data_IF_288453447368
#
_entry.id   IF_288453447368
#
_cell.length_a   1.000
_cell.length_b   1.000
_cell.length_c   1.000
_cell.angle_alpha   90.00
_cell.angle_beta   90.00
_cell.angle_gamma   90.00
#
_symmetry.space_group_name_H-M   'P 1'
#
loop_
_entity.id
_entity.type
_entity.pdbx_description
1 polymer ?
#
# COMPACT_ATOMS: atom_id res chain seq x y z
N UNK A 1 14.12 -14.65 23.33
CA UNK A 1 14.50 -14.02 23.78
C UNK A 1 13.45 -12.89 24.24
N UNK A 2 12.98 -12.14 25.26
CA UNK A 2 11.87 -11.42 25.55
C UNK A 2 11.98 -10.07 24.81
N UNK A 3 11.06 -9.91 24.13
CA UNK A 3 11.14 -8.24 23.47
C UNK A 3 10.53 -7.68 24.32
N UNK A 4 11.10 -6.21 24.67
CA UNK A 4 10.72 -5.32 25.20
C UNK A 4 9.53 -4.51 25.30
N UNK A 5 8.50 -4.67 26.00
CA UNK A 5 7.13 -3.76 25.87
C UNK A 5 6.95 -2.73 24.50
N UNK A 6 6.63 -2.62 23.66
CA UNK A 6 6.58 -1.54 22.62
C UNK A 6 5.08 -1.35 21.82
N UNK A 7 4.80 -0.76 21.07
CA UNK A 7 3.96 -0.27 20.33
C UNK A 7 4.38 -0.61 18.82
N UNK A 8 3.55 -1.60 18.13
CA UNK A 8 4.15 -1.83 16.85
C UNK A 8 2.77 -1.09 16.05
N UNK A 9 3.31 -0.67 14.72
CA UNK A 9 2.31 -0.22 13.67
C UNK A 9 2.72 -1.07 12.28
N UNK A 10 1.88 -1.38 11.57
CA UNK A 10 2.57 -1.45 10.32
C UNK A 10 1.09 -1.03 9.25
N UNK A 11 2.07 -0.74 8.03
CA UNK A 11 1.15 0.31 7.39
C UNK A 11 1.10 -0.51 5.68
N UNK A 12 0.12 -0.44 4.57
CA UNK A 12 0.53 -1.19 3.58
C UNK A 12 0.15 0.52 2.94
N UNK A 13 1.19 0.82 2.09
CA UNK A 13 1.25 2.06 1.85
C UNK A 13 0.66 1.61 0.02
N UNK A 14 1.00 0.37 -0.09
CA UNK A 14 1.17 -0.19 -1.94
C UNK A 14 1.88 0.95 -2.66
N UNK A 15 1.49 1.46 -4.08
CA UNK A 15 2.53 2.03 -5.05
C UNK A 15 2.17 3.56 -4.69
N UNK A 16 1.95 3.91 -3.55
CA UNK A 16 2.16 5.13 -3.20
C UNK A 16 3.49 5.18 -2.28
N UNK A 17 4.29 5.61 -2.52
CA UNK A 17 5.46 5.76 -1.98
C UNK A 17 5.71 7.20 -0.70
N UNK A 18 4.94 8.36 -1.20
CA UNK A 18 4.65 9.34 -0.64
C UNK A 18 3.58 8.65 0.66
N UNK A 19 3.14 8.41 0.48
CA UNK A 19 2.48 7.30 2.01
C UNK A 19 3.19 7.17 3.45
N UNK A 20 4.27 5.90 2.86
CA UNK A 20 5.08 5.76 3.35
C UNK A 20 5.93 6.85 4.07
N UNK A 21 6.40 7.50 3.24
CA UNK A 21 7.09 8.66 4.04
C UNK A 21 6.33 9.80 4.76
N UNK A 22 5.39 9.99 4.46
CA UNK A 22 4.00 10.66 5.43
C UNK A 22 4.27 9.87 6.79
N UNK A 23 4.04 8.89 6.66
CA UNK A 23 4.41 7.50 8.08
C UNK A 23 5.78 8.01 8.66
N UNK A 24 6.80 7.96 8.48
CA UNK A 24 8.28 7.90 8.40
C UNK A 24 8.50 9.53 9.09
N UNK A 25 7.93 10.43 8.43
CA UNK A 25 7.83 12.01 9.31
C UNK A 25 7.25 12.42 10.33
N UNK A 26 5.56 11.40 9.88
CA UNK A 26 5.24 11.15 11.72
C UNK A 26 5.90 10.84 12.58
N UNK A 27 6.75 9.79 12.58
CA UNK A 27 7.82 8.91 13.60
C UNK A 27 8.58 10.21 14.26
N UNK A 28 9.03 10.63 13.26
CA UNK A 28 10.43 11.55 13.20
C UNK A 28 9.94 12.78 13.99
N UNK A 29 8.63 13.21 13.41
CA UNK A 29 7.63 14.53 14.69
C UNK A 29 7.30 13.60 15.91
N UNK A 30 7.05 12.45 16.00
CA UNK A 30 6.55 12.03 17.32
C UNK A 30 8.06 11.84 18.21
N UNK A 31 9.32 11.58 17.57
CA UNK A 31 10.26 10.94 18.50
C UNK A 31 10.76 12.77 18.92
N UNK A 32 10.58 13.76 18.29
CA UNK A 32 11.19 15.11 18.40
C UNK A 32 10.18 15.60 19.87
N UNK A 33 8.66 15.52 19.82
CA UNK A 33 7.87 15.91 20.78
C UNK A 33 8.20 15.00 21.80
N UNK A 34 7.91 13.89 22.17
CA UNK A 34 8.49 13.32 23.05
C UNK A 34 9.79 12.52 23.24
N UNK A 35 10.79 12.96 24.37
CA UNK A 35 12.10 12.78 24.02
C UNK A 35 12.46 11.47 24.62
N UNK A 36 11.00 10.68 25.18
CA UNK A 36 11.52 9.29 25.76
C UNK A 36 11.17 8.46 24.84
N UNK A 37 10.71 8.68 23.60
CA UNK A 37 10.20 7.47 22.49
C UNK A 37 11.72 7.89 21.51
N UNK A 38 11.89 6.14 21.32
CA UNK A 38 12.91 5.68 20.32
C UNK A 38 12.18 4.67 19.30
N UNK A 39 11.97 4.92 18.45
CA UNK A 39 11.44 4.42 17.12
C UNK A 39 12.34 3.12 16.45
N UNK A 40 12.07 2.57 16.06
CA UNK A 40 12.51 2.02 14.61
C UNK A 40 11.41 1.87 13.32
N UNK A 41 12.04 1.93 12.34
CA UNK A 41 11.19 1.65 11.21
C UNK A 41 12.15 1.24 10.07
N UNK A 42 11.27 0.10 9.21
CA UNK A 42 11.81 -0.75 8.54
C UNK A 42 10.99 -1.06 7.39
N UNK A 43 10.94 -1.17 6.37
CA UNK A 43 10.22 -1.83 4.92
C UNK A 43 10.29 -3.50 4.23
N UNK A 44 9.94 -4.08 3.76
CA UNK A 44 10.49 -4.95 2.92
C UNK A 44 11.74 -5.42 2.59
N UNK A 45 12.83 -4.47 2.15
CA UNK A 45 13.95 -3.97 1.62
C UNK A 45 14.72 -3.89 2.69
N UNK A 46 14.41 -3.71 3.97
CA UNK A 46 14.92 -3.49 5.43
C UNK A 46 15.16 -2.05 6.10
N UNK A 47 16.21 -1.80 6.49
CA UNK A 47 16.15 -0.36 6.83
C UNK A 47 16.34 0.57 5.94
N UNK A 48 15.12 1.42 5.36
CA UNK A 48 14.75 2.22 4.21
C UNK A 48 15.07 3.25 4.61
N UNK A 49 15.47 3.68 6.10
CA UNK A 49 16.44 4.88 6.52
C UNK A 49 17.91 5.39 5.84
N UNK A 50 18.46 4.25 5.95
CA UNK A 50 19.68 3.72 5.17
C UNK A 50 19.85 3.73 3.90
N UNK A 51 18.71 3.22 2.75
CA UNK A 51 18.64 3.14 1.65
C UNK A 51 18.66 4.63 0.91
N UNK A 52 18.19 5.46 1.63
CA UNK A 52 17.86 7.64 1.38
C UNK A 52 19.10 7.93 1.92
N UNK A 53 20.05 7.14 2.46
CA UNK A 53 21.12 7.67 2.71
C UNK A 53 22.51 6.97 2.93
N UNK A 54 22.28 6.30 1.44
CA UNK A 54 23.26 4.97 1.21
C UNK A 54 24.85 6.20 1.02
N UNK A 55 24.87 6.81 0.12
CA UNK A 55 26.16 7.60 -0.05
C UNK A 55 26.82 8.40 1.10
N UNK A 56 26.10 8.57 1.67
CA UNK A 56 26.70 8.88 3.08
C UNK A 56 26.73 8.32 4.51
N UNK A 57 26.75 6.95 4.19
CA UNK A 57 26.57 5.58 5.31
C UNK A 57 28.42 5.19 5.63
N UNK A 58 28.34 5.14 7.35
CA UNK A 58 29.85 4.67 7.33
C UNK A 58 29.88 3.22 6.64
N UNK A 59 30.90 3.17 6.10
CA UNK A 59 31.22 1.84 5.16
C UNK A 59 31.60 0.33 5.89
N UNK A 60 31.11 0.58 7.41
CA UNK A 60 30.92 -0.63 8.04
C UNK A 60 29.17 -1.10 7.94
N UNK A 61 28.82 -0.15 8.04
CA UNK A 61 27.35 -0.34 7.60
C UNK A 61 26.61 -0.79 6.46
N UNK A 62 26.99 -2.53 6.79
CA UNK A 62 25.87 -2.73 5.61
C UNK A 62 24.93 -3.71 6.13
N UNK A 63 23.57 -4.03 5.55
CA UNK A 63 22.31 -4.95 5.73
C UNK A 63 22.63 -5.93 6.90
N UNK A 64 23.66 -6.97 6.93
CA UNK A 64 24.25 -7.86 7.85
C UNK A 64 24.34 -7.33 9.01
N UNK A 65 25.10 -6.02 9.57
CA UNK A 65 25.60 -5.20 10.30
C UNK A 65 24.88 -4.33 10.90
N UNK A 66 23.75 -3.83 10.57
CA UNK A 66 22.56 -2.99 10.69
C UNK A 66 21.51 -3.16 11.54
N UNK A 67 21.24 -4.27 11.63
CA UNK A 67 20.34 -5.40 13.09
C UNK A 67 20.53 -4.84 14.23
N UNK A 68 19.04 -4.27 14.46
CA UNK A 68 19.31 -3.62 16.11
C UNK A 68 20.25 -2.49 16.34
N UNK A 69 20.75 -1.64 15.07
CA UNK A 69 21.37 -0.41 15.49
C UNK A 69 20.72 0.66 15.03
N UNK A 70 20.04 1.06 14.03
CA UNK A 70 19.35 1.60 13.38
C UNK A 70 18.05 2.20 14.17
N UNK A 71 18.39 3.46 14.78
CA UNK A 71 17.12 4.18 15.54
C UNK A 71 16.27 5.39 15.11
N UNK A 72 15.38 5.94 15.50
CA UNK A 72 14.44 7.42 15.77
C UNK A 72 14.60 8.06 16.81
N UNK A 73 15.30 8.99 17.13
CA UNK A 73 15.04 9.94 18.53
C UNK A 73 15.33 11.10 18.55
N UNK A 74 14.52 11.98 19.74
CA UNK A 74 14.57 13.19 19.45
C UNK A 74 14.70 13.85 17.90
N UNK A 75 14.12 13.43 16.83
CA UNK A 75 14.03 13.55 15.86
C UNK A 75 14.97 13.74 14.72
N UNK A 76 15.73 12.38 15.09
CA UNK A 76 16.68 12.22 14.56
C UNK A 76 17.47 10.81 14.22
N UNK A 77 18.15 10.50 13.05
CA UNK A 77 18.73 9.53 12.99
C UNK A 77 19.62 8.77 14.19
N UNK A 78 19.58 8.16 14.41
CA UNK A 78 20.79 6.94 15.47
C UNK A 78 20.96 5.81 15.24
N UNK A 79 22.16 5.38 14.73
CA UNK A 79 23.29 4.51 14.54
C UNK A 79 24.06 3.88 15.38
N UNK A 80 23.74 2.78 16.27
CA UNK A 80 24.80 2.19 17.20
C UNK A 80 25.99 1.80 16.46
N UNK A 81 27.41 2.79 17.16
CA UNK A 81 28.66 2.59 16.38
C UNK A 81 29.40 0.81 16.92
N UNK A 82 29.89 0.30 16.36
CA UNK A 82 30.64 -0.77 16.51
C UNK A 82 31.79 -0.76 17.89
N UNK A 83 32.10 0.43 18.32
CA UNK A 83 32.75 0.81 19.34
C UNK A 83 31.77 1.13 20.60
N UNK A 84 30.76 1.23 20.68
CA UNK A 84 30.00 1.27 21.80
C UNK A 84 28.58 0.08 22.15
N UNK A 85 28.59 -0.80 20.72
CA UNK A 85 27.82 -2.50 21.11
C UNK A 85 29.22 -3.20 20.12
N UNK A 86 29.06 -3.81 20.45
CA UNK A 86 30.48 -4.76 19.84
C UNK A 86 29.23 -5.94 19.66
N UNK A 87 29.62 -6.77 18.91
CA UNK A 87 29.47 -7.60 18.00
C UNK A 87 28.50 -7.54 16.22
N UNK A 88 28.17 -8.59 15.64
CA UNK A 88 27.24 -8.21 14.37
C UNK A 88 26.45 -7.75 14.03
N UNK A 89 25.62 -8.60 15.32
CA UNK A 89 24.12 -8.70 15.32
C UNK A 89 23.45 -8.50 16.94
N UNK A 90 23.74 -7.72 17.45
CA UNK A 90 23.36 -7.00 18.48
C UNK A 90 22.09 -7.24 19.35
N UNK A 91 21.69 -8.22 19.99
CA UNK A 91 19.60 -8.11 20.92
C UNK A 91 19.53 -6.97 20.71
N UNK A 92 18.16 -6.99 20.49
CA UNK A 92 17.52 -5.23 20.29
C UNK A 92 17.56 -4.61 22.05
N UNK A 93 17.84 -6.21 23.10
CA UNK A 93 17.57 -5.02 24.44
C UNK A 93 19.41 -4.48 24.48
N UNK A 94 20.25 -5.32 24.43
CA UNK A 94 21.56 -4.65 23.77
C UNK A 94 21.61 -3.19 23.06
N UNK A 95 20.69 -3.09 22.31
CA UNK A 95 20.70 -2.32 21.28
C UNK A 95 20.23 -0.98 22.18
N UNK A 96 18.94 -1.23 23.11
CA UNK A 96 18.50 0.09 24.03
C UNK A 96 19.12 0.48 24.99
N UNK A 97 19.82 -0.62 25.71
CA UNK A 97 20.23 -0.38 26.60
C UNK A 97 21.86 0.67 26.54
N UNK A 98 22.46 0.10 25.22
CA UNK A 98 23.31 1.26 24.59
C UNK A 98 23.04 2.50 24.45
N UNK A 99 21.68 2.64 23.91
CA UNK A 99 21.10 4.03 23.50
C UNK A 99 20.57 5.13 24.55
N UNK A 100 19.90 4.13 25.51
CA UNK A 100 19.20 5.43 26.66
C UNK A 100 20.31 6.27 27.39
N UNK A 101 21.21 5.75 27.55
CA UNK A 101 22.03 6.84 28.12
C UNK A 101 22.63 7.81 27.78
N UNK A 102 22.52 7.93 26.55
CA UNK A 102 22.51 9.24 25.37
C UNK A 102 21.25 9.70 25.49
N UNK A 103 20.17 9.52 25.79
CA UNK A 103 18.79 10.11 25.33
C UNK A 103 18.64 11.46 25.82
N UNK A 104 19.34 11.59 27.14
CA UNK A 104 19.26 13.05 27.67
C UNK A 104 20.43 14.13 26.81
N UNK A 105 21.40 13.13 25.93
CA UNK A 105 22.62 14.32 25.70
C UNK A 105 22.01 14.77 24.28
N UNK A 106 22.86 16.43 24.25
CA UNK A 106 22.35 17.29 23.09
C UNK A 106 22.99 16.61 22.00
N UNK A 107 24.25 15.82 22.09
CA UNK A 107 25.27 15.60 20.97
C UNK A 107 25.39 14.09 21.17
N UNK A 108 25.10 13.02 20.99
CA UNK A 108 25.73 11.32 21.50
C UNK A 108 26.11 11.04 20.67
N UNK A 109 26.88 10.34 20.60
CA UNK A 109 28.11 9.43 19.71
C UNK A 109 27.33 8.62 18.89
N UNK A 110 26.14 8.43 19.19
CA UNK A 110 25.09 7.66 18.27
C UNK A 110 24.28 8.32 17.21
N UNK A 111 24.32 9.89 17.18
CA UNK A 111 23.68 10.17 16.36
C UNK A 111 24.60 9.93 14.90
N UNK A 112 23.77 10.11 13.56
CA UNK A 112 24.24 9.72 12.87
C UNK A 112 24.92 11.11 12.72
N UNK A 113 26.04 11.00 11.43
CA UNK A 113 26.68 12.36 11.26
C UNK A 113 25.37 13.15 9.75
N UNK A 114 26.28 14.30 10.21
CA UNK A 114 25.45 15.59 9.41
C UNK A 114 24.51 15.19 7.91
N UNK A 115 25.80 14.77 7.16
CA UNK A 115 25.14 13.96 5.47
C UNK A 115 24.10 13.55 5.76
N UNK A 116 24.31 12.45 6.66
CA UNK A 116 23.47 11.32 6.85
C UNK A 116 21.83 11.81 7.02
N UNK A 117 21.82 12.93 8.36
CA UNK A 117 20.56 13.50 8.71
C UNK A 117 20.41 14.61 7.88
N UNK A 118 20.92 14.99 7.24
CA UNK A 118 20.51 15.94 5.91
C UNK A 118 19.87 15.50 4.50
N UNK A 119 20.33 13.93 3.96
CA UNK A 119 19.62 12.93 3.44
C UNK A 119 18.20 13.02 3.60
N UNK A 120 18.11 12.24 5.12
CA UNK A 120 16.92 12.13 5.61
C UNK A 120 15.78 13.64 5.46
N UNK A 121 16.63 14.43 6.17
CA UNK A 121 16.06 16.03 6.13
C UNK A 121 15.01 16.64 4.87
N UNK A 122 16.19 16.22 3.70
CA UNK A 122 15.82 16.85 2.40
C UNK A 122 14.62 16.04 2.17
N UNK A 123 14.76 14.38 1.93
CA UNK A 123 13.67 13.61 1.62
C UNK A 123 12.27 13.97 2.12
N UNK A 124 12.12 14.06 3.51
CA UNK A 124 11.34 14.42 4.32
C UNK A 124 10.81 15.96 4.22
N UNK A 125 11.26 16.96 3.47
CA UNK A 125 11.42 18.22 3.40
C UNK A 125 10.28 18.39 2.98
N UNK A 126 9.01 19.36 4.00
CA UNK A 126 7.96 19.94 3.31
C UNK A 126 6.67 19.13 3.80
N UNK A 127 7.34 17.69 4.34
CA UNK A 127 6.27 16.60 5.55
C UNK A 127 6.04 17.10 6.97
N UNK A 128 4.63 16.53 7.65
CA UNK A 128 3.63 16.22 6.32
C UNK A 128 2.53 17.20 5.57
N UNK A 129 2.41 18.51 5.71
CA UNK A 129 1.99 19.45 4.63
C UNK A 129 1.55 19.03 3.54
N UNK A 130 3.29 18.96 2.77
CA UNK A 130 2.80 18.33 1.32
C UNK A 130 1.91 17.89 0.95
N UNK A 131 2.25 16.30 1.46
CA UNK A 131 1.53 15.59 1.75
C UNK A 131 -0.58 15.55 1.86
N UNK A 132 -0.09 16.36 2.89
CA UNK A 132 -1.70 16.45 3.19
C UNK A 132 -2.45 17.29 2.06
N UNK A 133 -1.76 18.33 1.53
CA UNK A 133 -2.32 19.23 0.79
C UNK A 133 -2.54 18.75 -0.83
N UNK A 134 -1.16 18.24 -1.18
CA UNK A 134 -1.38 17.54 -2.88
C UNK A 134 -1.27 16.39 -3.21
N UNK A 135 -2.03 15.37 -2.06
CA UNK A 135 -2.41 14.08 -2.04
C UNK A 135 -3.37 14.11 -2.70
N UNK A 136 -4.92 14.41 -1.83
CA UNK A 136 -5.86 14.88 -2.61
C UNK A 136 -6.48 14.95 -3.70
N UNK A 137 -7.36 14.52 -4.20
CA UNK A 137 -7.95 14.29 -5.75
C UNK A 137 -9.70 14.04 -5.54
N UNK A 138 -10.50 15.42 -5.87
CA UNK A 138 -11.68 15.56 -5.92
C UNK A 138 -12.13 15.46 -7.34
N UNK A 139 -13.13 14.04 -7.34
CA UNK A 139 -13.56 14.12 -8.50
C UNK A 139 -15.37 13.66 -8.75
N UNK A 140 -16.25 13.95 -9.49
CA UNK A 140 -17.70 13.27 -9.95
C UNK A 140 -17.33 12.32 -10.00
N UNK A 141 -18.36 11.18 -9.59
CA UNK A 141 -18.79 9.92 -9.79
C UNK A 141 -20.06 9.59 -9.81
N UNK A 142 -20.75 9.22 -11.18
CA UNK A 142 -21.96 8.45 -10.97
C UNK A 142 -22.09 7.22 -10.19
N UNK A 143 -22.75 7.39 -9.15
CA UNK A 143 -23.02 6.14 -8.14
C UNK A 143 -23.97 5.64 -7.45
N UNK A 144 -24.44 4.62 -7.46
CA UNK A 144 -25.55 4.12 -6.76
C UNK A 144 -25.50 4.77 -5.19
N UNK A 145 -26.76 5.25 -4.76
CA UNK A 145 -27.15 5.73 -3.02
C UNK A 145 -26.40 4.87 -2.17
N UNK A 146 -26.29 3.08 -2.43
CA UNK A 146 -25.55 2.50 -1.27
C UNK A 146 -24.12 3.14 -1.28
N UNK A 147 -23.55 3.04 -2.50
CA UNK A 147 -22.08 3.14 -2.55
C UNK A 147 -21.72 4.66 -1.82
N UNK A 148 -22.46 6.01 -2.28
CA UNK A 148 -22.63 7.21 -2.14
C UNK A 148 -22.96 7.00 -0.16
N UNK A 149 -23.91 6.22 0.76
CA UNK A 149 -23.48 6.25 1.67
C UNK A 149 -22.33 5.17 2.60
N UNK A 150 -21.81 4.46 1.91
CA UNK A 150 -20.70 3.56 2.03
C UNK A 150 -19.35 4.81 2.48
N UNK A 151 -19.34 5.68 1.14
CA UNK A 151 -17.98 6.75 1.01
C UNK A 151 -18.62 7.73 2.44
N UNK A 152 -19.84 8.30 2.37
CA UNK A 152 -20.12 9.49 3.18
C UNK A 152 -19.44 8.44 5.17
N UNK A 153 -19.90 7.06 5.74
CA UNK A 153 -19.92 6.89 6.51
C UNK A 153 -18.46 6.25 6.85
N UNK A 154 -17.67 5.43 5.99
CA UNK A 154 -16.67 4.97 6.21
C UNK A 154 -15.74 5.18 5.03
N UNK A 155 -15.16 6.25 4.20
CA UNK A 155 -14.19 6.78 3.38
C UNK A 155 -13.24 5.98 2.88
N UNK A 156 -12.76 5.27 4.25
CA UNK A 156 -11.37 4.25 4.15
C UNK A 156 -11.84 3.00 2.95
N UNK A 157 -13.15 2.69 2.87
CA UNK A 157 -13.58 1.57 1.97
C UNK A 157 -12.93 2.11 0.34
N UNK A 158 -12.87 2.90 0.15
CA UNK A 158 -12.82 3.82 -0.98
C UNK A 158 -11.31 3.30 -1.42
N UNK A 159 -10.51 3.62 -0.48
CA UNK A 159 -8.99 2.59 -0.63
C UNK A 159 -9.09 1.36 -1.20
N UNK A 160 -9.87 0.55 -0.66
CA UNK A 160 -10.13 -0.51 -0.59
C UNK A 160 -10.50 -1.31 -1.78
N UNK A 161 -11.52 -1.02 -1.54
CA UNK A 161 -12.18 -0.81 -3.36
C UNK A 161 -11.18 -0.55 -5.01
N UNK A 162 -10.68 0.47 -4.68
CA UNK A 162 -10.06 0.59 -5.59
C UNK A 162 -8.59 0.02 -5.97
N UNK A 163 -8.01 -0.48 -4.82
CA UNK A 163 -6.74 -1.39 -4.83
C UNK A 163 -7.44 -2.79 -5.13
N UNK A 164 -8.90 -3.07 -4.76
CA UNK A 164 -9.57 -4.34 -5.80
C UNK A 164 -9.47 -4.31 -6.82
N UNK A 165 -9.82 -3.37 -7.15
CA UNK A 165 -10.30 -3.10 -8.60
C UNK A 165 -8.62 -3.28 -9.29
N UNK A 166 -8.28 -2.27 -9.03
CA UNK A 166 -6.56 -2.55 -9.70
C UNK A 166 -5.95 -3.59 -9.83
N UNK A 167 -6.04 -4.20 -8.59
CA UNK A 167 -5.04 -5.61 -8.44
C UNK A 167 -6.26 -7.09 -8.67
N UNK A 168 -7.21 -6.73 -9.74
CA UNK A 168 -8.74 -7.59 -9.72
C UNK A 168 -8.31 -8.80 -10.69
N UNK A 169 -8.55 -9.92 -10.18
CA UNK A 169 -8.19 -11.65 -10.72
C UNK A 169 -9.50 -11.43 -11.48
N UNK A 170 -9.37 -12.53 -12.53
CA UNK A 170 -10.86 -13.46 -12.79
C UNK A 170 -11.85 -13.71 -11.92
N UNK A 171 -12.14 -13.74 -10.99
CA UNK A 171 -13.34 -14.07 -10.38
C UNK A 171 -13.99 -12.74 -9.39
N UNK A 172 -12.97 -11.59 -9.89
CA UNK A 172 -13.51 -9.97 -9.18
C UNK A 172 -14.38 -9.71 -10.79
N UNK A 173 -13.16 -9.65 -11.38
CA UNK A 173 -14.21 -9.46 -12.73
C UNK A 173 -15.45 -10.13 -13.27
N UNK A 174 -15.40 -11.68 -12.88
CA UNK A 174 -17.22 -12.08 -12.95
C UNK A 174 -17.49 -11.48 -12.19
N UNK A 175 -17.59 -11.38 -10.72
CA UNK A 175 -18.49 -10.65 -9.43
C UNK A 175 -18.74 -9.31 -10.43
N UNK A 176 -18.23 -8.41 -10.64
CA UNK A 176 -18.06 -7.19 -11.24
C UNK A 176 -19.01 -7.02 -12.37
N UNK A 177 -19.21 -8.38 -13.07
CA UNK A 177 -19.67 -8.60 -14.17
C UNK A 177 -21.69 -8.38 -14.06
N UNK A 178 -21.61 -9.18 -12.82
CA UNK A 178 -22.78 -9.10 -12.33
C UNK A 178 -23.67 -7.89 -11.40
N UNK A 179 -22.92 -7.31 -10.85
CA UNK A 179 -23.34 -5.86 -10.08
C UNK A 179 -24.77 -6.45 -9.16
N UNK A 180 -24.45 -7.57 -8.66
CA UNK A 180 -25.92 -8.24 -7.95
C UNK A 180 -26.40 -7.29 -6.70
N UNK A 181 -24.67 -6.80 -5.73
CA UNK A 181 -25.19 -6.13 -4.65
C UNK A 181 -25.40 -4.61 -4.67
N UNK A 182 -24.40 -4.04 -5.65
CA UNK A 182 -24.26 -2.52 -6.11
C UNK A 182 -25.13 -2.50 -7.62
N UNK A 183 -25.37 -3.19 -8.27
CA UNK A 183 -25.77 -2.26 -10.10
C UNK A 183 -27.21 -1.98 -9.53
N UNK A 184 -28.12 -2.24 -8.89
CA UNK A 184 -29.33 -1.47 -8.49
C UNK A 184 -29.61 -0.27 -7.99
N UNK A 185 -30.88 0.38 -8.09
CA UNK A 185 -31.09 1.73 -6.71
C UNK A 185 -30.77 2.68 -7.76
N UNK A 186 -31.08 4.24 -6.81
CA UNK A 186 -31.18 5.25 -7.69
C UNK A 186 -29.33 5.97 -7.67
N UNK A 187 -29.57 6.55 -8.32
CA UNK A 187 -27.92 6.72 -8.80
C UNK A 187 -27.88 8.10 -9.04
N UNK A 188 -26.50 8.89 -9.19
CA UNK A 188 -26.34 10.60 -8.81
C UNK A 188 -25.06 10.53 -8.74
N UNK A 189 -24.78 12.09 -8.76
CA UNK A 189 -23.27 12.53 -9.09
C UNK A 189 -23.01 12.21 -7.92
N UNK A 190 -21.91 11.85 -7.41
CA UNK A 190 -21.14 12.40 -5.55
C UNK A 190 -19.73 12.47 -5.87
N UNK A 191 -19.43 13.54 -5.27
CA UNK A 191 -17.97 13.96 -5.23
C UNK A 191 -17.31 13.56 -4.44
N UNK A 192 -16.58 12.63 -4.73
CA UNK A 192 -15.12 11.87 -4.12
C UNK A 192 -13.81 12.40 -3.95
N UNK A 193 -13.41 12.16 -2.78
CA UNK A 193 -12.17 12.65 -2.40
C UNK A 193 -10.92 11.44 -2.59
N UNK A 194 -10.61 11.03 -3.63
CA UNK A 194 -9.33 10.39 -3.62
C UNK A 194 -8.06 10.56 -3.15
N UNK A 195 -6.75 10.00 -3.20
CA UNK A 195 -5.33 10.19 -3.30
C UNK A 195 -5.31 10.40 -4.82
N UNK A 196 -4.30 11.09 -5.54
CA UNK A 196 -3.80 11.24 -6.59
C UNK A 196 -3.69 9.84 -7.09
N UNK A 197 -3.17 9.32 -6.25
CA UNK A 197 -2.44 7.74 -6.62
C UNK A 197 -3.93 6.63 -6.63
N UNK A 198 -4.73 6.80 -5.85
CA UNK A 198 -5.60 5.92 -5.93
C UNK A 198 -6.68 6.40 -7.16
N UNK A 199 -6.77 7.94 -7.51
CA UNK A 199 -7.28 8.43 -8.63
C UNK A 199 -6.60 7.88 -10.15
N UNK A 200 -5.67 7.45 -10.22
CA UNK A 200 -4.48 7.21 -11.36
C UNK A 200 -5.19 5.95 -11.57
N UNK A 201 -4.93 5.09 -10.07
CA UNK A 201 -4.96 4.03 -10.34
C UNK A 201 -6.67 3.22 -10.64
N UNK A 202 -7.40 4.02 -10.41
CA UNK A 202 -8.62 4.07 -11.39
C UNK A 202 -8.90 4.01 -12.74
N UNK A 203 -8.92 5.48 -12.96
CA UNK A 203 -8.82 6.37 -14.52
C UNK A 203 -7.79 5.41 -15.10
N UNK A 204 -6.94 4.94 -15.08
CA UNK A 204 -5.98 4.66 -16.39
C UNK A 204 -6.08 3.45 -16.36
N UNK A 205 -6.89 2.09 -15.58
CA UNK A 205 -7.48 1.01 -15.73
C UNK A 205 -8.47 1.26 -16.91
N UNK A 206 -8.03 0.08 -18.18
CA UNK A 206 -9.20 -0.48 -18.82
C UNK A 206 -10.33 -1.23 -18.58
N UNK A 207 -10.79 -1.01 -18.45
CA UNK A 207 -12.43 -1.92 -17.90
C UNK A 207 -13.94 -1.51 -18.85
N UNK A 208 -14.46 -2.42 -19.04
CA UNK A 208 -15.95 -2.51 -20.08
C UNK A 208 -16.93 -2.57 -18.99
N UNK A 209 -17.94 -1.84 -19.57
CA UNK A 209 -19.02 -2.02 -18.97
C UNK A 209 -19.77 -3.40 -18.90
N UNK A 210 -20.18 -3.81 -17.76
CA UNK A 210 -20.93 -4.54 -16.84
C UNK A 210 -22.07 -4.88 -17.46
N UNK A 211 -23.23 -5.59 -17.62
CA UNK A 211 -24.47 -5.78 -17.90
C UNK A 211 -25.38 -5.11 -17.82
N UNK A 212 -26.30 -4.08 -18.79
CA UNK A 212 -26.99 -3.46 -18.08
C UNK A 212 -26.61 -1.73 -17.71
N UNK A 213 -25.11 -1.71 -18.10
CA UNK A 213 -24.53 -0.42 -17.28
C UNK A 213 -24.40 0.24 -18.97
N UNK A 214 -24.99 1.88 -19.06
CA UNK A 214 -25.02 1.92 -20.40
C UNK A 214 -24.08 3.18 -19.83
N UNK A 215 -23.10 3.39 -20.92
CA UNK A 215 -22.48 4.43 -20.50
C UNK A 215 -22.94 5.61 -22.15
N UNK A 216 -22.80 7.48 -21.37
CA UNK A 216 -22.49 8.07 -22.40
C UNK A 216 -21.41 8.06 -23.66
N UNK A 217 -22.26 9.02 -24.66
CA UNK A 217 -21.01 8.73 -25.68
C UNK A 217 -19.68 9.40 -25.29
N UNK A 218 -18.25 9.14 -25.42
CA UNK A 218 -17.05 9.87 -24.93
C UNK A 218 -17.26 10.99 -25.44
N UNK A 219 -17.96 12.00 -26.05
CA UNK A 219 -17.37 13.22 -26.34
C UNK A 219 -18.70 13.91 -25.51
N UNK A 220 -19.45 13.20 -24.33
CA UNK A 220 -20.18 13.64 -23.71
C UNK A 220 -19.50 14.30 -22.22
N UNK A 221 -19.54 15.50 -21.68
CA UNK A 221 -18.72 16.22 -20.96
C UNK A 221 -19.02 15.70 -19.03
N UNK A 222 -19.93 14.54 -19.02
CA UNK A 222 -20.28 13.81 -18.21
C UNK A 222 -19.99 12.33 -18.01
N UNK A 223 -18.74 12.02 -19.43
CA UNK A 223 -18.53 10.71 -19.60
C UNK A 223 -17.75 10.18 -18.89
N UNK A 224 -16.65 10.85 -18.43
CA UNK A 224 -15.63 10.80 -17.31
C UNK A 224 -16.03 10.40 -15.85
N UNK A 225 -17.02 11.13 -15.63
CA UNK A 225 -18.17 10.73 -14.34
C UNK A 225 -18.99 9.43 -14.26
N UNK A 226 -19.09 8.97 -15.74
CA UNK A 226 -20.26 7.88 -15.63
C UNK A 226 -19.14 6.30 -15.92
N UNK A 227 -17.74 6.54 -16.41
CA UNK A 227 -16.84 5.54 -16.10
C UNK A 227 -16.23 5.64 -14.87
N UNK A 228 -16.11 6.80 -14.54
CA UNK A 228 -15.00 6.29 -13.39
C UNK A 228 -16.36 5.70 -11.87
N UNK A 229 -17.42 6.22 -11.98
CA UNK A 229 -18.73 5.81 -11.23
C UNK A 229 -18.72 4.31 -11.64
N UNK A 230 -18.73 3.68 -12.98
CA UNK A 230 -19.42 2.42 -12.98
C UNK A 230 -17.52 1.62 -12.66
N UNK A 231 -16.43 2.19 -12.99
CA UNK A 231 -15.23 1.57 -12.47
C UNK A 231 -15.30 1.74 -11.08
N UNK A 232 -15.75 2.44 -10.25
CA UNK A 232 -15.69 2.54 -8.70
C UNK A 232 -16.88 1.31 -8.14
N UNK A 233 -18.04 1.22 -8.75
CA UNK A 233 -19.03 0.67 -8.52
C UNK A 233 -18.96 -1.29 -8.90
N UNK A 234 -18.09 -1.35 -9.98
CA UNK A 234 -17.26 -2.53 -10.27
C UNK A 234 -16.32 -2.88 -8.71
N UNK A 235 -15.67 -2.07 -8.70
CA UNK A 235 -14.39 -2.07 -7.02
C UNK A 235 -15.28 -2.48 -6.35
N UNK A 236 -16.59 -1.85 -5.75
CA UNK A 236 -17.28 -2.42 -4.50
C UNK A 236 -17.46 -2.89 -4.32
N UNK A 237 -18.23 -3.82 -5.71
CA UNK A 237 -18.94 -5.25 -6.01
C UNK A 237 -17.77 -6.39 -6.08
N UNK A 238 -16.27 -5.95 -6.80
CA UNK A 238 -15.59 -7.04 -6.38
C UNK A 238 -15.57 -6.91 -4.67
N UNK A 239 -14.95 -5.79 -3.97
CA UNK A 239 -14.74 -5.76 -2.49
C UNK A 239 -15.62 -6.50 -1.66
N UNK A 240 -17.03 -6.18 -2.06
CA UNK A 240 -17.73 -7.33 -1.51
C UNK A 240 -17.76 -8.80 -1.23
N UNK A 241 -17.63 -9.06 -2.58
CA UNK A 241 -17.39 -10.26 -3.20
C UNK A 241 -16.17 -11.12 -2.52
N UNK A 242 -15.18 -10.08 -1.96
CA UNK A 242 -13.89 -10.75 -2.21
C UNK A 242 -13.57 -11.10 -0.59
N UNK A 243 -13.22 -12.98 -0.58
CA UNK A 243 -13.46 -13.55 0.47
C UNK A 243 -12.27 -12.93 1.51
N UNK A 244 -12.45 -12.77 2.61
CA UNK A 244 -11.29 -12.40 3.41
C UNK A 244 -9.93 -13.71 3.44
N UNK A 245 -10.76 -14.86 3.24
CA UNK A 245 -9.44 -16.00 2.77
C UNK A 245 -8.45 -15.94 1.62
N UNK A 246 -8.49 -15.37 0.91
CA UNK A 246 -7.89 -15.34 -0.50
C UNK A 246 -6.44 -14.09 -0.40
N UNK A 247 -6.40 -13.55 0.00
CA UNK A 247 -5.59 -12.08 0.13
C UNK A 247 -5.03 -11.53 1.85
N UNK A 248 -3.97 -11.34 2.29
CA UNK A 248 -4.12 -11.00 3.70
C UNK A 248 -4.82 -9.33 3.65
N UNK A 249 -5.46 -9.54 4.64
CA UNK A 249 -6.78 -8.26 4.70
C UNK A 249 -5.80 -7.03 4.42
N UNK A 250 -6.51 -5.72 3.50
CA UNK A 250 -6.14 -4.41 3.76
C UNK A 250 -5.88 -4.02 4.59
N UNK A 251 -4.56 -3.79 4.85
CA UNK A 251 -4.23 -3.23 6.46
C UNK A 251 -5.06 -2.38 7.05
N UNK A 252 -6.04 -1.63 6.25
CA UNK A 252 -7.15 -0.77 6.78
C UNK A 252 -8.32 -1.90 7.78
N UNK A 253 -7.89 -2.70 7.78
CA UNK A 253 -9.20 -3.20 8.68
C UNK A 253 -8.56 -4.32 9.36
N UNK A 254 -7.48 -4.53 9.27
CA UNK A 254 -6.63 -4.89 10.34
C UNK A 254 -5.90 -4.60 11.80
N UNK A 255 -6.52 -4.80 12.97
CA UNK A 255 -5.99 -3.86 13.99
C UNK A 255 -5.11 -4.41 14.81
N UNK A 256 -4.56 -5.76 14.03
CA UNK A 256 -3.52 -6.93 14.74
C UNK A 256 -2.87 -7.65 13.70
N UNK A 257 -1.14 -7.50 13.18
CA UNK A 257 -1.31 -8.23 12.42
C UNK A 257 0.03 -8.73 13.21
N UNK A 258 0.36 -10.07 13.99
CA UNK A 258 1.58 -10.69 14.68
C UNK A 258 2.36 -10.68 13.83
N UNK A 259 3.75 -10.57 14.54
CA UNK A 259 5.21 -10.24 14.02
C UNK A 259 5.79 -11.60 12.92
N UNK A 260 6.68 -11.65 12.28
CA UNK A 260 6.90 -12.90 11.51
C UNK A 260 7.52 -13.67 12.72
N UNK A 261 7.34 -15.00 13.18
CA UNK A 261 8.12 -15.26 14.08
C UNK A 261 9.65 -15.89 13.41
N UNK A 262 10.68 -14.91 13.54
CA UNK A 262 12.39 -15.22 13.67
C UNK A 262 11.85 -16.43 15.23
N UNK A 263 11.50 -17.49 14.81
CA UNK A 263 12.50 -18.93 15.42
C UNK A 263 11.24 -19.94 16.05
N UNK A 264 11.58 -20.80 15.47
CA UNK A 264 10.18 -22.42 15.51
C UNK A 264 10.05 -22.32 17.37
N UNK A 265 8.90 -22.73 18.05
CA UNK A 265 8.69 -22.78 19.08
C UNK A 265 8.95 -24.19 19.12
N UNK A 266 9.45 -24.09 20.51
CA UNK A 266 9.87 -25.88 20.73
C UNK A 266 9.04 -26.78 21.12
N UNK A 267 9.59 -28.11 20.64
CA UNK A 267 8.15 -29.49 20.83
C UNK A 267 7.96 -29.72 22.32
N UNK A 268 6.26 -29.40 22.40
CA UNK A 268 6.10 -29.39 23.93
C UNK A 268 4.44 -29.24 23.96
N UNK A 269 3.42 -29.63 23.03
CA UNK A 269 1.81 -30.27 23.86
C UNK A 269 1.06 -30.25 22.70
N UNK A 270 0.74 -31.62 22.52
CA UNK A 270 -0.05 -32.60 21.52
C UNK A 270 -1.75 -32.54 22.25
N UNK A 271 -2.81 -31.14 21.92
CA UNK A 271 -3.72 -31.19 22.14
C UNK A 271 -4.48 -30.62 21.16
N UNK A 272 -4.51 -30.75 19.91
CA UNK A 272 -5.66 -29.63 18.96
C UNK A 272 -5.32 -30.16 17.69
N UNK A 273 -4.69 -31.45 17.17
CA UNK A 273 -4.97 -32.23 16.15
C UNK A 273 -6.62 -32.59 15.70
N UNK A 274 -7.86 -32.43 15.91
CA UNK A 274 -9.10 -32.93 16.10
C UNK A 274 -9.88 -31.43 15.56
N UNK A 275 -9.67 -30.31 15.70
CA UNK A 275 -10.02 -29.21 15.60
C UNK A 275 -9.92 -28.52 13.85
N UNK A 276 -8.61 -29.02 13.78
CA UNK A 276 -8.38 -28.23 12.41
C UNK A 276 -8.70 -28.74 10.82
N UNK A 277 -9.50 -30.18 10.92
CA UNK A 277 -9.56 -31.23 9.95
C UNK A 277 -11.06 -30.63 9.20
N UNK A 278 -11.11 -29.29 8.87
CA UNK A 278 -12.32 -28.80 7.84
C UNK A 278 -11.89 -28.63 5.99
N UNK A 279 -13.22 -28.91 5.57
CA UNK A 279 -12.59 -28.01 4.48
C UNK A 279 -11.89 -26.91 3.40
N UNK A 280 -11.47 -25.94 4.43
CA UNK A 280 -10.86 -24.60 5.03
C UNK A 280 -9.32 -25.00 4.72
N UNK A 281 -9.07 -26.08 6.09
CA UNK A 281 -8.03 -26.41 5.79
C UNK A 281 -7.14 -27.37 4.81
N UNK A 282 -7.96 -28.20 4.44
CA UNK A 282 -7.23 -29.14 2.95
C UNK A 282 -7.34 -28.08 1.97
N UNK A 283 -8.13 -27.06 2.14
CA UNK A 283 -7.96 -25.93 0.55
C UNK A 283 -6.41 -24.89 0.68
N UNK A 284 -6.19 -24.91 1.97
CA UNK A 284 -5.14 -24.02 2.27
C UNK A 284 -3.36 -24.91 2.09
N UNK A 285 -4.00 -26.19 2.61
CA UNK A 285 -2.55 -27.21 3.14
C UNK A 285 -2.44 -27.81 0.83
N UNK A 286 -3.67 -27.76 0.60
CA UNK A 286 -3.28 -27.80 -1.33
C UNK A 286 -3.06 -26.40 -2.28
N UNK A 287 -3.22 -25.55 -1.38
CA UNK A 287 -1.96 -24.02 -1.47
C UNK A 287 -0.51 -24.13 -1.21
N UNK A 288 -0.59 -24.45 -0.53
CA UNK A 288 1.18 -24.79 -0.19
C UNK A 288 1.56 -25.87 -0.71
N UNK A 289 0.90 -26.94 -1.09
CA UNK A 289 1.22 -28.03 -1.94
C UNK A 289 1.90 -27.42 -3.36
N UNK A 290 0.83 -26.57 -4.09
CA UNK A 290 0.70 -25.92 -5.11
C UNK A 290 2.08 -24.96 -4.96
N UNK A 291 2.18 -24.50 -4.26
CA UNK A 291 3.39 -22.85 -3.87
C UNK A 291 4.74 -23.77 -3.44
N UNK A 292 4.80 -24.98 -3.45
CA UNK A 292 6.64 -25.76 -2.97
C UNK A 292 6.57 -25.70 -2.16
N UNK A 293 5.88 -25.25 -0.72
CA UNK A 293 6.11 -24.98 0.28
C UNK A 293 6.95 -25.98 1.10
N UNK A 294 6.32 -27.56 0.89
CA UNK A 294 6.88 -28.48 1.63
C UNK A 294 8.43 -29.48 0.69
N UNK A 295 8.60 -28.36 -0.36
CA UNK A 295 10.11 -28.61 -0.70
C UNK A 295 9.95 -30.06 -1.39
N UNK A 296 9.37 -30.53 -1.78
CA UNK A 296 9.18 -31.58 -2.37
C UNK A 296 9.30 -32.66 -1.26
N UNK A 297 8.82 -32.74 -0.16
CA UNK A 297 9.52 -33.61 1.26
C UNK A 297 8.79 -34.06 0.93
N UNK A 298 8.67 -36.07 1.38
CA UNK A 298 7.97 -36.84 0.96
C UNK A 298 6.73 -36.69 2.46
N UNK A 299 5.53 -36.87 2.26
CA UNK A 299 4.68 -36.77 3.71
C UNK A 299 4.91 -38.20 4.58
N UNK A 300 4.73 -37.29 5.70
CA UNK A 300 5.22 -38.21 6.91
C UNK A 300 6.45 -37.44 7.58
N UNK A 301 7.78 -37.51 6.36
CA UNK A 301 9.17 -37.08 7.06
C UNK A 301 8.96 -35.81 8.36
N UNK A 302 10.88 -36.08 9.10
CA UNK A 302 10.34 -34.84 9.93
C UNK A 302 10.21 -34.27 9.62
N UNK A 303 10.94 -33.43 8.24
CA UNK A 303 10.99 -32.43 8.19
C UNK A 303 9.53 -31.74 7.44
N UNK A 304 8.92 -32.77 6.93
CA UNK A 304 7.19 -32.72 6.18
C UNK A 304 5.97 -32.14 7.56
N UNK A 305 6.37 -33.28 8.66
CA UNK A 305 5.81 -33.08 9.55
C UNK A 305 6.22 -31.49 10.70
N UNK A 306 7.63 -30.87 10.36
CA UNK A 306 7.64 -30.13 11.10
C UNK A 306 6.68 -28.26 9.90
N UNK A 307 7.38 -28.83 8.88
CA UNK A 307 6.22 -27.95 8.25
C UNK A 307 5.14 -27.79 8.43
N UNK A 308 4.42 -28.75 8.13
CA UNK A 308 2.63 -28.74 8.77
C UNK A 308 2.52 -28.25 9.82
N UNK A 309 2.90 -28.42 11.32
CA UNK A 309 2.67 -28.35 12.33
C UNK A 309 3.59 -26.32 12.50
N UNK A 310 4.05 -25.95 11.54
CA UNK A 310 4.43 -24.55 11.40
C UNK A 310 2.88 -24.08 10.45
N UNK A 311 3.08 -24.35 9.49
CA UNK A 311 1.54 -24.00 8.85
C UNK A 311 0.37 -24.43 9.56
N UNK A 312 0.18 -25.40 10.33
CA UNK A 312 -0.86 -25.40 11.41
C UNK A 312 -0.71 -24.34 12.60
N UNK A 313 -0.04 -23.63 12.75
CA UNK A 313 0.29 -22.71 14.10
C UNK A 313 0.09 -21.38 13.42
N UNK A 314 0.53 -21.51 11.67
CA UNK A 314 0.46 -20.15 11.26
C UNK A 314 -1.28 -20.02 11.19
N UNK A 315 -2.12 -20.75 10.33
CA UNK A 315 -3.60 -20.99 10.26
C UNK A 315 -4.37 -20.95 11.64
N UNK A 316 -3.85 -21.23 12.60
CA UNK A 316 -4.07 -21.25 14.06
C UNK A 316 -4.69 -19.78 14.42
N UNK A 317 -3.19 -19.30 14.33
CA UNK A 317 -3.07 -17.99 14.44
C UNK A 317 -3.62 -16.77 13.37
N UNK A 318 -3.70 -17.27 12.47
CA UNK A 318 -5.07 -16.56 11.47
C UNK A 318 -6.47 -16.68 12.01
N UNK A 319 -6.95 -17.76 12.74
CA UNK A 319 -7.93 -18.30 13.16
C UNK A 319 -8.12 -17.14 14.00
N UNK A 320 -7.41 -17.42 15.39
CA UNK A 320 -7.74 -16.65 16.87
C UNK A 320 -7.06 -14.96 16.81
N UNK A 321 -6.95 -14.20 15.56
CA UNK A 321 -7.17 -13.25 15.05
C UNK A 321 -8.92 -12.82 14.35
N UNK A 322 -9.18 -14.07 13.90
CA UNK A 322 -10.34 -13.57 13.30
C UNK A 322 -11.81 -14.22 13.73
N UNK A 323 -11.87 -14.55 14.98
CA UNK A 323 -13.04 -14.87 16.01
C UNK A 323 -13.88 -13.86 16.39
N UNK A 324 -13.49 -12.76 15.79
CA UNK A 324 -14.23 -11.83 16.35
C UNK A 324 -14.67 -10.19 15.14
N UNK A 325 -13.88 -10.13 14.15
CA UNK A 325 -13.89 -9.21 13.18
C UNK A 325 -14.79 -9.65 12.33
N UNK A 326 -15.97 -8.25 11.78
CA UNK A 326 -16.86 -8.72 10.50
C UNK A 326 -16.55 -8.66 9.51
N UNK A 327 -16.71 -9.37 8.64
CA UNK A 327 -15.88 -9.33 7.11
C UNK A 327 -16.50 -7.86 6.78
N UNK A 328 -15.65 -7.87 5.86
CA UNK A 328 -15.97 -6.42 5.12
C UNK A 328 -16.99 -6.02 3.95
N UNK A 329 -17.65 -6.84 4.00
CA UNK A 329 -18.93 -7.45 3.38
C UNK A 329 -20.11 -7.35 4.29
N UNK A 330 -19.86 -7.71 5.59
CA UNK A 330 -21.27 -7.33 6.87
C UNK A 330 -20.49 -5.93 7.57
N UNK A 331 -19.92 -5.54 7.41
CA UNK A 331 -19.91 -4.17 7.72
C UNK A 331 -20.34 -3.37 6.53
N UNK A 332 -19.60 -3.49 5.21
CA UNK A 332 -20.87 -2.71 4.12
C UNK A 332 -22.38 -3.24 4.34
N UNK A 333 -22.63 -4.36 4.71
CA UNK A 333 -24.19 -4.29 5.05
C UNK A 333 -24.64 -3.57 6.10
N UNK A 334 -23.79 -3.59 7.08
CA UNK A 334 -24.58 -2.65 8.26
C UNK A 334 -24.53 -1.48 7.96
N UNK A 335 -23.76 -0.63 7.35
CA UNK A 335 -23.17 0.42 6.88
C UNK A 335 -24.58 0.94 6.05
N UNK A 336 -24.94 -0.12 5.09
CA UNK A 336 -25.53 0.48 4.07
C UNK A 336 -27.07 0.38 4.89
N UNK A 337 -27.41 -1.04 5.94
CA UNK A 337 -28.86 -1.45 6.62
C UNK A 337 -29.09 0.24 8.06
N UNK A 338 -28.57 0.53 8.02
CA UNK A 338 -28.87 1.97 9.21
C UNK A 338 -29.19 3.19 8.46
N UNK A 339 -30.95 2.52 8.55
CA UNK A 339 -31.90 3.79 7.75
C UNK A 339 -32.50 4.89 8.52
N UNK A 340 -32.67 6.16 8.15
CA UNK A 340 -33.10 6.64 6.78
C UNK A 340 -33.41 7.72 7.27
N UNK A 341 -32.84 8.89 7.05
CA UNK A 341 -33.32 10.43 6.62
C UNK A 341 -32.94 10.75 5.69
N UNK A 342 -33.60 11.89 5.31
CA UNK A 342 -33.51 12.90 4.00
C UNK A 342 -31.73 13.18 4.00
N UNK A 343 -31.16 13.21 4.44
CA UNK A 343 -29.59 13.29 4.86
C UNK A 343 -29.36 12.30 3.35
N UNK A 344 -29.74 11.35 3.33
CA UNK A 344 -29.35 10.18 2.31
C UNK A 344 -29.54 10.27 0.70
N UNK A 345 -30.65 11.13 0.75
CA UNK A 345 -30.27 11.90 -0.33
C UNK A 345 -30.11 12.93 -1.21
N UNK A 346 -29.46 13.45 -0.27
CA UNK A 346 -28.78 15.12 -0.48
C UNK A 346 -27.33 14.97 -0.74
N UNK A 347 -27.12 13.28 -0.51
CA UNK A 347 -25.51 12.59 -0.95
C UNK A 347 -25.35 12.74 -2.74
N UNK A 348 -26.43 12.76 -3.13
CA UNK A 348 -26.84 12.77 -4.70
C UNK A 348 -27.04 14.15 -5.22
N UNK A 349 -26.07 14.89 -5.91
CA UNK A 349 -26.40 16.08 -6.66
C UNK A 349 -27.03 15.66 -7.98
N UNK A 350 -27.85 16.34 -8.33
CA UNK A 350 -28.28 16.26 -9.79
C UNK A 350 -27.82 16.88 -10.77
N UNK A 351 -27.08 18.29 -10.28
CA UNK A 351 -26.08 19.14 -10.60
C UNK A 351 -25.13 19.54 -10.40
N UNK A 352 -23.84 18.55 -10.76
CA UNK A 352 -22.43 18.80 -10.59
C UNK A 352 -21.82 19.32 -11.38
N UNK A 353 -20.93 20.42 -10.30
CA UNK A 353 -20.42 21.92 -10.97
C UNK A 353 -19.16 21.63 -11.29
N UNK A 354 -18.59 21.19 -12.78
CA UNK A 354 -17.28 20.87 -12.96
C UNK A 354 -15.54 21.50 -12.42
N UNK A 355 -16.10 22.67 -12.29
CA UNK A 355 -15.29 23.78 -10.98
C UNK A 355 -14.97 23.71 -10.05
N UNK A 356 -15.59 22.52 -9.50
CA UNK A 356 -16.02 21.73 -8.16
C UNK A 356 -14.62 20.52 -7.76
N UNK A 357 -14.16 20.20 -9.11
CA UNK A 357 -13.69 18.89 -9.39
C UNK A 357 -11.82 19.66 -9.37
N UNK A 358 -10.81 18.66 -9.13
CA UNK A 358 -9.59 18.91 -9.05
C UNK A 358 -9.03 18.46 -10.80
N UNK A 359 -8.09 19.59 -11.39
CA UNK A 359 -7.51 19.30 -12.50
C UNK A 359 -6.90 18.10 -12.61
N UNK A 360 -6.83 17.65 -13.48
CA UNK A 360 -6.30 16.21 -13.83
C UNK A 360 -4.89 16.36 -14.86
N UNK A 361 -4.44 17.72 -14.83
CA UNK A 361 -3.10 17.93 -15.76
C UNK A 361 -1.57 17.52 -14.72
N UNK A 362 -2.11 16.76 -13.90
CA UNK A 362 -0.86 16.30 -12.98
C UNK A 362 -0.92 14.53 -13.89
N UNK A 363 -1.86 13.94 -14.41
CA UNK A 363 -2.16 12.70 -14.79
C UNK A 363 -1.16 12.95 -16.14
N UNK A 364 -1.25 14.02 -16.84
CA UNK A 364 -0.11 13.95 -18.16
C UNK A 364 1.16 14.15 -18.04
N UNK A 365 2.39 13.98 -17.81
CA UNK A 365 3.68 14.16 -17.41
C UNK A 365 4.19 14.01 -18.93
N UNK A 366 4.37 15.32 -19.42
CA UNK A 366 5.08 15.40 -20.56
C UNK A 366 6.60 15.21 -20.52
N UNK A 367 7.59 14.81 -21.82
CA UNK A 367 8.84 14.67 -21.46
C UNK A 367 9.55 15.89 -20.94
N UNK A 368 9.16 16.93 -20.80
CA UNK A 368 9.92 18.15 -19.91
C UNK A 368 9.79 17.56 -18.28
N UNK A 369 8.66 17.13 -18.06
CA UNK A 369 8.30 17.32 -16.55
C UNK A 369 9.28 16.29 -16.54
N UNK A 370 9.06 14.74 -16.88
CA UNK A 370 9.99 13.55 -16.72
C UNK A 370 11.61 13.87 -16.52
N UNK A 371 12.01 15.01 -17.16
CA UNK A 371 13.22 15.59 -17.95
C UNK A 371 13.74 16.21 -16.43
N UNK A 372 12.71 17.19 -15.74
CA UNK A 372 12.59 17.70 -14.97
C UNK A 372 12.97 17.06 -13.45
N UNK A 373 12.29 15.98 -13.31
CA UNK A 373 11.96 15.20 -12.37
C UNK A 373 13.11 14.79 -12.40
N UNK A 374 13.98 13.79 -13.45
CA UNK A 374 15.08 12.75 -13.67
C UNK A 374 16.26 13.54 -12.91
N UNK A 375 16.49 14.81 -13.73
CA UNK A 375 17.23 15.99 -13.40
C UNK A 375 17.02 17.01 -12.13
N UNK A 376 15.82 16.53 -11.29
CA UNK A 376 15.61 16.96 -9.79
C UNK A 376 16.05 15.75 -8.69
N UNK A 377 15.89 14.61 -9.29
CA UNK A 377 16.77 13.48 -8.49
C UNK A 377 18.48 13.06 -8.93
N UNK A 378 18.97 13.73 -9.97
CA UNK A 378 20.11 13.12 -10.50
C UNK A 378 20.64 14.40 -9.70
N UNK A 379 20.14 15.57 -8.90
CA UNK A 379 20.69 16.63 -8.64
C UNK A 379 21.11 16.11 -6.96
N UNK A 380 20.23 15.66 -6.79
CA UNK A 380 19.96 15.06 -4.87
C UNK A 380 21.48 13.93 -4.92
N UNK A 381 21.72 12.99 -5.82
CA UNK A 381 22.87 12.48 -5.78
C UNK A 381 23.78 13.19 -7.23
N UNK A 382 25.01 14.17 -6.24
CA UNK A 382 25.70 14.27 -7.90
C UNK A 382 27.10 13.99 -7.05
N UNK A 383 28.23 13.09 -7.86
CA UNK A 383 28.92 13.26 -8.60
C UNK A 383 29.59 12.49 -9.81
N UNK A 384 28.43 11.55 -10.08
CA UNK A 384 29.60 10.62 -11.28
C UNK A 384 28.15 9.75 -12.63
N UNK A 385 27.07 10.78 -12.49
CA UNK A 385 25.77 9.70 -12.97
C UNK A 385 24.95 10.89 -13.79
N UNK A 386 25.83 11.90 -14.36
CA UNK A 386 24.96 12.94 -15.29
C UNK A 386 25.28 12.28 -16.59
N UNK A 387 26.04 11.46 -16.95
CA UNK A 387 26.05 10.85 -18.48
C UNK A 387 25.26 10.04 -18.30
N UNK A 388 24.60 9.10 -17.42
CA UNK A 388 23.51 8.24 -17.73
C UNK A 388 22.26 8.71 -17.74
N UNK A 389 22.02 9.71 -16.97
CA UNK A 389 21.02 10.28 -17.11
C UNK A 389 20.15 10.80 -18.45
N UNK A 390 21.29 11.24 -19.04
CA UNK A 390 20.62 11.74 -20.57
C UNK A 390 20.61 11.11 -21.55
N UNK A 391 20.96 9.97 -21.58
CA UNK A 391 21.16 8.49 -22.35
C UNK A 391 20.15 7.89 -22.11
N UNK A 392 19.37 8.06 -20.73
CA UNK A 392 18.13 6.99 -20.16
C UNK A 392 17.36 8.06 -20.95
N UNK A 393 17.05 9.70 -20.76
CA UNK A 393 16.15 10.48 -20.96
C UNK A 393 16.18 10.26 -22.55
N UNK A 394 16.85 10.03 -22.94
CA UNK A 394 16.69 10.37 -25.02
C UNK A 394 16.28 8.98 -25.15
N UNK A 395 16.58 7.68 -24.54
CA UNK A 395 16.31 6.63 -24.18
C UNK A 395 14.52 6.34 -24.57
N UNK A 396 13.88 6.91 -23.16
CA UNK A 396 12.27 6.79 -22.86
C UNK A 396 12.19 7.79 -24.11
N UNK A 397 12.57 8.97 -24.35
CA UNK A 397 11.58 10.09 -25.31
C UNK A 397 11.44 9.31 -26.70
N UNK A 398 12.39 8.38 -26.83
CA UNK A 398 12.08 7.85 -28.27
C UNK A 398 10.84 6.60 -27.98
N UNK A 399 11.02 6.04 -26.86
CA UNK A 399 10.00 5.14 -26.57
C UNK A 399 8.68 5.21 -26.19
N UNK A 400 8.56 6.77 -25.67
CA UNK A 400 7.28 7.46 -25.58
C UNK A 400 6.78 8.23 -27.28
N UNK A 401 8.31 8.43 -27.89
CA UNK A 401 7.26 8.69 -29.20
C UNK A 401 6.93 7.60 -30.28
N UNK A 402 7.38 6.60 -29.79
CA UNK A 402 7.18 5.25 -30.42
C UNK A 402 5.67 4.45 -30.29
N UNK A 403 5.62 4.88 -29.06
CA UNK A 403 4.09 4.11 -28.49
C UNK A 403 2.82 5.36 -28.80
N UNK A 404 3.49 6.60 -28.74
CA UNK A 404 2.55 7.46 -29.43
C UNK A 404 2.12 7.25 -30.88
N UNK A 405 2.40 6.88 -31.68
CA UNK A 405 3.18 6.59 -33.30
C UNK A 405 1.57 5.26 -33.57
N UNK A 406 1.24 4.35 -32.62
CA UNK A 406 1.23 3.39 -32.74
C UNK A 406 -0.72 3.45 -32.35
N UNK A 407 -1.07 4.19 -31.57
CA UNK A 407 -2.19 4.61 -31.36
C UNK A 407 -3.49 5.13 -32.63
N UNK A 408 -2.78 5.07 -33.35
CA UNK A 408 -3.56 5.86 -34.73
C UNK A 408 -3.34 5.04 -36.54
N UNK A 409 -2.86 3.52 -36.48
CA UNK A 409 -3.15 2.94 -37.67
C UNK A 409 -3.83 1.76 -37.99
N UNK A 410 -5.40 2.51 -37.47
CA UNK A 410 -6.14 1.19 -38.13
C UNK A 410 -6.28 1.38 -39.41
N UNK A 411 -5.99 0.42 -40.67
CA UNK A 411 -6.63 -0.12 -42.34
C UNK A 411 -6.68 1.41 -42.95
N UNK A 412 -6.22 2.27 -44.28
CA UNK A 412 -6.77 2.54 -44.94
C UNK A 412 -5.99 1.92 -46.15
N UNK A 413 -5.98 1.07 -46.95
CA UNK A 413 -5.93 0.04 -47.55
C UNK A 413 -7.12 -0.56 -48.09
N UNK A 414 -8.24 -0.23 -48.62
CA UNK A 414 -9.03 -1.00 -49.28
C UNK A 414 -9.58 -0.21 -50.57
N UNK A 415 -8.62 -0.19 -51.74
CA UNK A 415 -9.89 -0.06 -52.82
C UNK A 415 -9.01 1.22 -53.68
N UNK A 416 -8.77 0.95 -54.66
CA UNK A 416 -8.72 1.62 -56.02
C UNK A 416 -7.48 0.76 -57.49
N UNK A 417 -7.85 -0.51 -57.74
CA UNK A 417 -8.46 -0.62 -59.09
C UNK A 417 -7.25 0.23 -60.22
N UNK A 418 -6.98 -0.98 -60.68
CA UNK A 418 -6.30 -1.13 -62.19
C UNK A 418 -5.86 -2.56 -62.96
#
# INVERSE_FOLDING_TARGET
>A
PVTPGHLKGTVRYGDNVEDEWLCISIIFLLTQGERNLIARVWDSDGEILLIESAESLPKWLEPDTAINRVFVHAGKLHILPRDILRGEAPSLREALQALLPFSSSSNPPTQADEPVQESLRARMRGYPERAIRESPHRSFCFLPLSIAKLLQRRPQLLSAAVRCFYARGPEDVDAASRLEKFGGGQRGYVQVRFTRCLYAQLVKQTFFAPRGFQLPDEKDPTFRWHENGMKLTAAFEMLYRRNPLREEEPACFSSSLPLPLQQPPAAGSSTHGAELRGPRWERYMRSLERFGFFEGEREGSKKHRELVAQAAAFFSSSRAGGEGQEGVAELMDCLIKEEEGEEGRELLTSNPRAEEEDAEDWLDMGPEDLEKLLSSSAHRGRATEEVVADDLVETMQGFMQKISSYEGAEDAKRGEKA
#
